data_IF_470581043959
#
_entry.id   IF_470581043959
#
_cell.length_a   1.000
_cell.length_b   1.000
_cell.length_c   1.000
_cell.angle_alpha   90.00
_cell.angle_beta   90.00
_cell.angle_gamma   90.00
#
_symmetry.space_group_name_H-M   'P 1'
#
loop_
_entity.id
_entity.type
_entity.pdbx_description
1 polymer ?
#
# COMPACT_ATOMS: atom_id res chain seq x y z
N UNK A 1 -18.18 -6.87 -10.40
CA UNK A 1 -17.36 -8.02 -10.05
C UNK A 1 -15.78 -7.19 -10.91
N UNK A 2 -14.77 -7.41 -10.43
CA UNK A 2 -13.71 -7.13 -11.25
C UNK A 2 -12.73 -8.19 -11.38
N UNK A 3 -12.02 -8.37 -12.18
CA UNK A 3 -11.64 -9.97 -13.16
C UNK A 3 -9.86 -9.38 -12.65
N UNK A 4 -9.05 -11.04 -12.09
CA UNK A 4 -8.14 -10.89 -12.41
C UNK A 4 -6.67 -10.34 -13.21
N UNK A 5 -7.70 -9.71 -14.64
CA UNK A 5 -6.47 -8.98 -15.75
C UNK A 5 -7.30 -7.30 -15.80
N UNK A 6 -8.15 -7.26 -15.03
CA UNK A 6 -8.27 -6.11 -15.33
C UNK A 6 -7.13 -4.65 -14.56
N UNK A 7 -7.26 -3.69 -15.64
CA UNK A 7 -6.43 -2.98 -15.64
C UNK A 7 -7.16 -1.86 -14.55
N UNK A 8 -6.74 -1.40 -13.75
CA UNK A 8 -6.40 -0.22 -12.98
C UNK A 8 -5.83 0.77 -12.94
N UNK A 9 -5.85 1.96 -12.73
CA UNK A 9 -5.26 3.67 -12.42
C UNK A 9 -3.91 3.41 -11.57
N UNK A 10 -2.87 4.01 -11.56
CA UNK A 10 -1.92 3.91 -10.50
C UNK A 10 -2.68 4.36 -8.82
N UNK A 11 -3.61 5.55 -9.30
CA UNK A 11 -4.49 5.94 -7.98
C UNK A 11 -5.57 5.20 -7.32
N UNK A 12 -6.43 4.48 -7.98
CA UNK A 12 -7.16 3.31 -8.24
C UNK A 12 -6.45 1.77 -7.27
N UNK A 13 -5.16 2.12 -7.47
CA UNK A 13 -4.47 0.92 -6.85
C UNK A 13 -3.79 1.37 -5.72
N UNK A 14 -3.71 2.44 -5.58
CA UNK A 14 -3.23 3.44 -4.45
C UNK A 14 -4.79 3.00 -3.35
N UNK A 15 -5.36 3.56 -3.81
CA UNK A 15 -7.20 3.56 -2.87
C UNK A 15 -6.88 1.83 -2.66
N UNK A 16 -7.50 1.07 -3.60
CA UNK A 16 -7.02 -0.10 -3.11
C UNK A 16 -6.58 -1.09 -2.06
N UNK A 17 -5.50 -0.58 -2.29
CA UNK A 17 -4.22 -0.76 -0.81
C UNK A 17 -4.78 -0.05 0.14
N UNK A 18 -4.81 0.93 0.43
CA UNK A 18 -5.33 1.38 1.20
C UNK A 18 -6.86 1.01 2.15
N UNK A 19 -7.68 1.00 0.98
CA UNK A 19 -8.86 0.03 1.62
C UNK A 19 -8.34 -1.79 2.36
N UNK A 20 -7.49 -2.14 1.91
CA UNK A 20 -7.02 -3.37 1.94
C UNK A 20 -6.64 -3.67 3.57
N UNK A 21 -5.36 -2.03 4.02
CA UNK A 21 -5.09 -1.61 5.10
C UNK A 21 -6.23 -1.64 6.29
N UNK A 22 -6.90 -0.17 5.44
CA UNK A 22 -8.57 -0.17 6.53
C UNK A 22 -8.83 -1.53 7.23
N UNK A 23 -9.42 -2.46 6.45
CA UNK A 23 -9.97 -3.96 6.68
C UNK A 23 -9.19 -4.58 7.99
N UNK A 24 -7.60 -4.77 7.41
CA UNK A 24 -6.60 -5.40 8.48
C UNK A 24 -6.58 -4.59 10.09
N UNK A 25 -6.66 -2.74 9.76
CA UNK A 25 -7.22 -2.12 10.75
C UNK A 25 -7.99 -3.00 11.88
N UNK A 26 -9.45 -2.55 10.92
CA UNK A 26 -10.41 -2.60 11.91
C UNK A 26 -10.37 -4.09 12.49
N UNK A 27 -9.99 -5.77 11.95
CA UNK A 27 -9.41 -6.93 12.29
C UNK A 27 -8.43 -7.01 13.82
N UNK A 28 -7.42 -6.09 13.40
CA UNK A 28 -6.09 -6.33 14.73
C UNK A 28 -6.19 -5.25 15.60
N UNK A 29 -6.95 -4.19 15.28
CA UNK A 29 -6.30 -2.62 15.96
C UNK A 29 -4.80 -2.31 16.36
N UNK A 30 -4.15 -2.69 15.34
CA UNK A 30 -2.81 -2.45 15.03
C UNK A 30 -2.40 -1.11 14.80
N UNK A 31 -1.79 -0.20 16.03
CA UNK A 31 -1.39 1.19 15.96
C UNK A 31 -0.17 1.70 14.80
N UNK A 32 0.22 0.51 14.46
CA UNK A 32 1.62 0.58 13.40
C UNK A 32 0.60 0.74 12.01
N UNK A 33 -0.38 0.19 11.90
CA UNK A 33 -1.29 0.00 10.54
C UNK A 33 -2.05 1.39 10.25
N UNK A 34 -2.67 1.61 11.93
CA UNK A 34 -3.13 3.12 12.35
C UNK A 34 -2.53 4.27 11.62
N UNK A 35 -1.27 3.81 11.81
CA UNK A 35 -0.47 5.70 11.54
C UNK A 35 0.03 5.38 10.19
N UNK A 36 0.14 4.26 9.32
CA UNK A 36 0.58 4.22 7.80
C UNK A 36 -0.63 5.06 7.68
N UNK A 37 -1.98 4.28 8.10
CA UNK A 37 -3.03 4.59 7.59
C UNK A 37 -3.68 6.70 7.08
N UNK A 38 -3.06 6.71 8.55
CA UNK A 38 -2.50 8.12 9.08
C UNK A 38 -2.23 8.92 7.93
N UNK A 39 -1.32 8.92 7.40
CA UNK A 39 -0.01 9.42 6.59
C UNK A 39 -0.31 9.04 5.29
N UNK A 40 -1.03 8.26 4.77
CA UNK A 40 -1.61 7.68 3.80
C UNK A 40 -3.04 8.52 3.19
N UNK A 41 -3.57 8.81 4.23
CA UNK A 41 -4.99 9.41 4.15
C UNK A 41 -4.82 10.64 3.15
N UNK A 42 -6.07 11.13 2.07
CA UNK A 42 -6.28 12.37 1.38
C UNK A 42 -6.92 13.46 2.30
N UNK A 43 -6.00 14.88 1.96
CA UNK A 43 -6.53 15.66 2.47
C UNK A 43 -7.17 16.15 1.50
N UNK A 44 -8.50 17.16 1.60
CA UNK A 44 -9.39 18.04 1.19
C UNK A 44 -8.83 18.67 -0.44
N UNK A 45 -7.26 18.53 -0.78
CA UNK A 45 -6.23 18.90 -1.84
C UNK A 45 -6.36 17.79 -2.69
N UNK A 46 -6.47 16.56 -2.23
CA UNK A 46 -6.17 15.44 -2.81
C UNK A 46 -4.83 15.18 -2.32
N UNK A 47 -3.99 15.56 -1.88
CA UNK A 47 -2.84 15.08 -1.41
C UNK A 47 -2.75 13.82 -0.17
N UNK A 48 -1.55 13.22 -0.40
CA UNK A 48 -1.62 12.22 0.62
C UNK A 48 -1.03 13.47 2.35
N UNK A 49 -1.90 12.78 3.54
CA UNK A 49 -1.39 13.84 4.47
C UNK A 49 0.07 13.89 4.98
N UNK A 50 0.63 12.55 4.81
CA UNK A 50 1.96 12.38 4.36
C UNK A 50 2.83 12.79 3.05
N UNK A 51 3.27 13.42 2.67
CA UNK A 51 3.86 14.16 0.95
C UNK A 51 4.44 12.83 1.02
N UNK A 52 5.49 11.91 1.41
CA UNK A 52 6.04 11.05 1.05
C UNK A 52 5.59 9.98 0.61
N UNK A 53 4.51 9.57 1.64
CA UNK A 53 3.58 8.40 1.05
C UNK A 53 3.11 8.06 -0.90
N UNK A 54 2.82 8.99 -1.44
CA UNK A 54 2.72 8.90 -2.89
C UNK A 54 4.15 8.71 -3.85
N UNK A 55 5.05 8.95 -3.18
CA UNK A 55 6.09 9.11 -3.88
C UNK A 55 6.63 7.43 -3.90
N UNK A 56 7.04 7.29 -2.28
CA UNK A 56 6.94 5.38 -2.10
C UNK A 56 5.81 4.80 -2.65
N UNK A 57 4.67 5.05 -2.74
CA UNK A 57 3.94 4.27 -3.90
C UNK A 57 4.08 4.24 -4.86
N UNK A 58 4.78 5.35 -5.73
CA UNK A 58 5.08 4.83 -6.93
C UNK A 58 6.24 4.17 -7.53
N UNK A 59 7.18 4.37 -6.51
CA UNK A 59 8.69 3.42 -5.85
C UNK A 59 7.94 1.98 -6.04
N UNK A 60 7.25 1.42 -5.14
CA UNK A 60 6.58 0.56 -4.92
C UNK A 60 6.00 -0.36 -6.16
N UNK A 61 5.13 0.38 -6.63
CA UNK A 61 4.34 0.11 -7.91
C UNK A 61 5.86 -0.02 -9.07
N UNK A 62 6.44 1.09 -9.70
CA UNK A 62 7.77 0.60 -10.29
C UNK A 62 8.36 -0.82 -10.05
N UNK A 63 8.96 -1.14 -8.44
CA UNK A 63 9.57 -2.41 -8.38
C UNK A 63 8.25 -3.40 -8.83
N UNK A 64 7.36 -3.45 -8.27
CA UNK A 64 5.94 -4.66 -8.57
C UNK A 64 5.97 -4.50 -10.38
N UNK A 65 5.87 -3.60 -11.29
CA UNK A 65 5.94 -3.30 -12.69
C UNK A 65 7.17 -4.42 -13.63
N UNK A 66 8.47 -4.66 -12.82
CA UNK A 66 9.24 -5.09 -13.23
C UNK A 66 9.20 -6.71 -13.36
N UNK A 67 10.17 -7.35 -13.54
CA UNK A 67 10.22 -9.17 -13.41
C UNK A 67 10.00 -9.58 -11.92
N UNK A 68 10.18 -8.44 -10.70
CA UNK A 68 10.37 -8.70 -9.47
C UNK A 68 8.99 -8.99 -9.21
N UNK A 69 7.90 -9.06 -9.11
CA UNK A 69 6.72 -9.71 -8.55
C UNK A 69 6.90 -10.81 -7.30
N UNK A 70 7.76 -11.13 -6.99
CA UNK A 70 8.30 -12.18 -6.26
C UNK A 70 8.00 -11.35 -4.58
N UNK A 71 6.70 -11.71 -4.01
CA UNK A 71 6.34 -11.10 -2.78
C UNK A 71 6.79 -12.34 -1.74
N UNK A 72 6.98 -13.85 -2.14
CA UNK A 72 7.28 -14.68 -1.06
C UNK A 72 8.11 -14.27 -0.16
N UNK A 73 7.36 -14.80 0.90
CA UNK A 73 8.27 -14.41 2.05
C UNK A 73 9.57 -14.21 2.97
N UNK A 74 10.64 -13.42 2.20
CA UNK A 74 11.89 -13.85 2.37
C UNK A 74 12.92 -12.93 3.82
N UNK A 75 11.90 -13.78 5.41
CA UNK A 75 12.93 -12.98 5.89
C UNK A 75 14.05 -13.45 6.71
N UNK A 76 14.95 -13.81 6.06
CA UNK A 76 16.61 -14.04 6.91
C UNK A 76 16.18 -13.59 8.57
N UNK A 77 16.10 -15.05 8.92
CA UNK A 77 15.79 -14.88 10.55
C UNK A 77 17.38 -14.10 10.87
N UNK A 78 17.62 -13.39 11.42
CA UNK A 78 18.56 -12.55 12.35
C UNK A 78 18.86 -13.51 13.13
N UNK A 79 20.80 -13.72 13.05
CA UNK A 79 21.49 -14.65 13.15
C UNK A 79 21.64 -13.72 14.61
N UNK A 80 21.11 -14.51 15.67
CA UNK A 80 21.26 -13.90 17.04
C UNK A 80 22.60 -14.67 17.72
#
# INVERSE_FOLDING_TARGET
>A
MINENDKITVKAAYAAMYKFLEHEYELTNSNDIAGLLGGMSLLENGNTADPTAWADWLNAIAKASCNDCDISLQIIPAIR
#
